data_IF_583516311546
#
_entry.id   IF_583516311546
#
_cell.length_a   1.000
_cell.length_b   1.000
_cell.length_c   1.000
_cell.angle_alpha   90.00
_cell.angle_beta   90.00
_cell.angle_gamma   90.00
#
_symmetry.space_group_name_H-M   'P 1'
#
loop_
_entity.id
_entity.type
_entity.pdbx_description
1 polymer ?
#
# COMPACT_ATOMS: atom_id res chain seq x y z
N UNK A 1 9.48 8.31 4.12
CA UNK A 1 10.96 8.58 4.55
C UNK A 1 11.31 7.21 4.97
N UNK A 2 12.51 6.72 4.65
CA UNK A 2 12.82 5.47 4.93
C UNK A 2 13.34 5.05 6.34
N UNK A 3 13.16 3.66 5.86
CA UNK A 3 13.34 2.78 7.67
C UNK A 3 14.61 3.51 7.99
N UNK A 4 14.81 4.05 9.37
CA UNK A 4 16.09 3.58 10.21
C UNK A 4 16.55 4.84 9.60
N UNK A 5 15.56 5.66 8.69
CA UNK A 5 16.26 7.47 9.19
C UNK A 5 16.43 8.21 10.32
N UNK A 6 17.02 9.67 10.55
CA UNK A 6 17.64 10.04 11.45
C UNK A 6 15.72 10.38 12.09
N UNK A 7 15.83 10.72 13.64
CA UNK A 7 14.82 11.42 14.17
C UNK A 7 14.99 13.23 13.45
N UNK A 8 14.31 13.99 13.75
CA UNK A 8 14.03 15.07 13.32
C UNK A 8 14.26 15.91 12.01
N UNK A 9 14.08 14.68 10.98
CA UNK A 9 14.04 15.42 9.50
C UNK A 9 12.97 16.40 9.37
N UNK A 10 13.31 17.18 8.58
CA UNK A 10 12.40 18.48 7.92
C UNK A 10 11.39 17.72 7.00
N UNK A 11 10.17 17.27 7.15
CA UNK A 11 9.22 17.04 6.04
C UNK A 11 8.72 18.26 4.99
N UNK A 12 9.26 19.62 5.16
CA UNK A 12 8.73 20.67 4.72
C UNK A 12 6.99 21.05 4.65
N UNK A 13 6.12 20.60 5.62
CA UNK A 13 4.97 20.11 5.50
C UNK A 13 4.25 21.45 5.37
N UNK A 14 4.34 23.03 5.59
CA UNK A 14 4.00 23.89 5.87
C UNK A 14 4.49 24.16 4.39
N UNK A 15 5.30 23.56 3.09
CA UNK A 15 5.38 24.01 2.08
C UNK A 15 5.07 23.15 0.68
N UNK A 16 4.86 21.63 1.33
CA UNK A 16 4.63 20.62 0.49
C UNK A 16 3.54 19.68 0.88
N UNK A 17 2.75 19.44 0.17
CA UNK A 17 2.13 18.25 0.39
C UNK A 17 2.73 16.81 -0.50
N UNK A 18 3.43 15.97 -0.03
CA UNK A 18 4.08 14.80 -0.54
C UNK A 18 5.11 15.56 -1.18
N UNK A 19 5.55 15.48 -2.78
CA UNK A 19 6.32 16.08 -3.35
C UNK A 19 6.08 17.50 -4.12
N UNK A 20 4.85 17.89 -3.72
CA UNK A 20 3.82 19.02 -4.11
C UNK A 20 4.16 20.22 -3.75
N UNK A 21 4.57 20.88 -4.29
CA UNK A 21 4.53 22.61 -3.60
C UNK A 21 3.00 22.54 -3.46
N UNK A 22 2.77 23.12 -1.96
CA UNK A 22 1.69 23.14 -1.41
C UNK A 22 0.99 25.25 -1.24
N UNK A 23 2.44 25.54 -0.67
CA UNK A 23 2.22 26.64 -0.34
C UNK A 23 3.98 27.20 0.00
N UNK A 24 4.22 28.22 -1.04
CA UNK A 24 5.63 28.41 -1.13
C UNK A 24 6.21 29.60 -0.77
N UNK A 25 4.90 30.65 -0.31
CA UNK A 25 5.41 31.86 0.46
C UNK A 25 6.03 31.79 1.79
N UNK A 26 7.95 31.92 1.69
CA UNK A 26 8.75 32.16 2.64
C UNK A 26 8.93 30.84 3.29
N UNK A 27 9.03 29.69 1.88
CA UNK A 27 9.82 28.75 1.69
C UNK A 27 11.44 28.74 1.47
N UNK A 28 12.04 28.12 1.28
CA UNK A 28 13.03 27.99 0.59
C UNK A 28 12.89 26.48 -0.35
N UNK A 29 12.09 26.56 -1.13
CA UNK A 29 12.20 25.56 -2.03
C UNK A 29 13.52 24.79 -1.82
N UNK A 30 14.94 25.11 -1.63
CA UNK A 30 16.35 24.36 -2.56
C UNK A 30 16.62 23.63 -0.98
N UNK A 31 15.62 23.97 -0.29
CA UNK A 31 16.60 23.63 1.13
C UNK A 31 16.52 21.29 1.86
N UNK A 32 16.94 21.41 2.35
CA UNK A 32 17.40 19.30 2.29
C UNK A 32 15.91 19.57 2.95
N UNK A 33 14.64 18.78 2.20
CA UNK A 33 13.19 18.29 2.60
C UNK A 33 13.74 16.61 2.32
N UNK A 34 13.08 16.06 3.80
CA UNK A 34 12.89 14.50 3.34
C UNK A 34 11.86 13.98 2.67
N UNK A 35 11.04 13.81 1.54
CA UNK A 35 10.21 13.62 1.16
C UNK A 35 10.15 11.81 1.49
N UNK A 36 8.20 12.29 1.33
CA UNK A 36 7.66 10.25 1.58
C UNK A 36 8.74 9.46 0.36
N UNK A 37 8.49 8.30 0.57
CA UNK A 37 8.77 7.16 -0.10
C UNK A 37 7.93 6.98 -1.08
N UNK A 38 6.11 6.89 -0.71
CA UNK A 38 5.42 6.88 -1.75
C UNK A 38 4.30 7.91 -1.57
N UNK A 39 3.65 8.37 -2.61
CA UNK A 39 2.47 9.36 -2.45
C UNK A 39 1.51 8.85 -3.83
N UNK A 40 0.48 9.49 -3.18
CA UNK A 40 -1.11 9.28 -4.60
C UNK A 40 -2.28 10.57 -4.70
N UNK A 41 -2.53 10.82 -5.14
CA UNK A 41 -3.24 11.68 -5.31
C UNK A 41 -4.74 11.86 -5.18
N UNK A 42 -5.50 12.57 -4.33
CA UNK A 42 -7.20 12.70 -4.03
C UNK A 42 -7.82 11.83 -5.21
N UNK A 43 -7.45 11.75 -6.51
CA UNK A 43 -8.22 11.59 -7.58
C UNK A 43 -7.69 9.75 -6.94
N UNK A 44 -6.97 9.15 -6.40
CA UNK A 44 -6.51 7.77 -6.28
C UNK A 44 -6.93 7.46 -4.80
N UNK A 45 -7.48 8.51 -3.61
CA UNK A 45 -8.06 7.82 -2.62
C UNK A 45 -8.40 9.48 -2.04
N UNK A 46 -8.50 9.07 -0.65
CA UNK A 46 -9.10 10.41 0.34
C UNK A 46 -8.30 10.77 1.48
N UNK A 47 -8.07 9.58 2.23
CA UNK A 47 -7.33 9.30 3.81
C UNK A 47 -7.10 7.52 3.82
N UNK A 48 -5.72 8.05 3.91
CA UNK A 48 -5.34 6.47 4.59
C UNK A 48 -5.77 6.54 5.94
N UNK A 49 -6.20 5.06 6.38
CA UNK A 49 -6.70 5.00 7.61
C UNK A 49 -5.78 4.29 8.22
N UNK A 50 -4.42 3.49 7.71
CA UNK A 50 -3.66 3.05 8.50
C UNK A 50 -3.00 2.24 7.37
N UNK A 51 -1.51 1.06 8.09
CA UNK A 51 -0.89 0.32 7.48
C UNK A 51 -0.22 -0.73 8.74
N UNK A 52 0.72 -1.66 7.49
CA UNK A 52 1.39 -2.54 8.42
C UNK A 52 2.25 -3.40 7.46
N UNK A 53 3.69 -3.36 8.01
CA UNK A 53 4.16 -4.39 7.29
C UNK A 53 3.57 -5.78 7.79
N UNK A 54 3.42 -6.49 6.78
CA UNK A 54 2.84 -8.26 6.86
C UNK A 54 4.16 -8.61 7.34
N UNK A 55 3.80 -9.91 8.38
CA UNK A 55 5.24 -10.80 8.97
C UNK A 55 4.11 -11.67 9.21
N UNK A 56 2.95 -11.97 8.36
CA UNK A 56 1.99 -13.32 8.71
C UNK A 56 2.12 -14.19 7.92
N UNK A 57 1.84 -15.88 7.69
CA UNK A 57 2.41 -16.95 7.25
C UNK A 57 1.66 -17.29 6.36
N UNK A 58 -0.11 -16.66 6.75
CA UNK A 58 -1.29 -16.82 5.79
C UNK A 58 -1.20 -16.16 4.25
N UNK A 59 -0.42 -15.58 3.85
CA UNK A 59 0.01 -15.21 2.63
C UNK A 59 1.59 -15.32 2.32
N UNK A 60 1.63 -16.51 1.73
CA UNK A 60 3.05 -16.65 1.59
C UNK A 60 3.63 -16.06 0.41
N UNK A 61 5.15 -15.56 0.74
CA UNK A 61 5.97 -14.88 -0.36
C UNK A 61 5.29 -12.89 0.10
N UNK A 62 4.97 -12.57 0.83
CA UNK A 62 4.15 -11.31 1.01
C UNK A 62 4.71 -11.03 2.19
N UNK A 63 5.55 -11.50 3.02
CA UNK A 63 6.65 -11.08 4.06
C UNK A 63 7.21 -10.22 3.86
N UNK A 64 7.11 -8.88 4.29
CA UNK A 64 7.74 -7.51 4.50
C UNK A 64 7.37 -6.46 3.37
N UNK A 65 6.39 -7.36 2.98
CA UNK A 65 5.35 -6.24 1.89
C UNK A 65 4.29 -4.97 2.84
N UNK A 66 4.53 -3.88 2.60
CA UNK A 66 3.50 -2.71 3.36
C UNK A 66 1.92 -2.70 2.58
N UNK A 67 1.21 -2.93 3.65
CA UNK A 67 -0.59 -3.04 3.33
C UNK A 67 -0.70 -1.89 3.94
N UNK A 68 -1.75 -1.08 3.50
CA UNK A 68 -2.51 0.36 3.27
C UNK A 68 -3.77 0.37 2.81
N UNK A 69 -4.54 0.43 3.66
CA UNK A 69 -5.79 0.94 3.27
C UNK A 69 -6.60 2.69 3.62
N UNK A 70 -7.45 2.67 2.28
CA UNK A 70 -7.49 4.40 2.09
C UNK A 70 -9.17 4.10 2.11
N UNK A 71 -10.11 4.95 2.77
CA UNK A 71 -11.45 4.79 3.22
C UNK A 71 -12.44 5.14 2.25
N UNK A 72 -12.10 5.91 1.69
CA UNK A 72 -13.39 6.79 0.78
C UNK A 72 -13.35 5.38 -0.29
N UNK A 73 -12.62 4.64 -0.83
CA UNK A 73 -12.56 3.70 -2.09
C UNK A 73 -12.57 2.59 -1.53
N UNK A 74 -13.06 1.92 -0.45
CA UNK A 74 -12.34 0.75 0.36
C UNK A 74 -11.48 0.02 -0.47
N UNK A 75 -10.22 1.03 -0.86
CA UNK A 75 -8.93 0.58 -1.68
C UNK A 75 -7.59 -0.28 -0.85
N UNK A 76 -7.50 -1.27 -0.72
CA UNK A 76 -6.35 -1.64 0.31
C UNK A 76 -5.09 -1.38 -1.06
N UNK A 77 -3.99 -1.14 -0.88
CA UNK A 77 -2.26 -0.98 -1.40
C UNK A 77 -1.58 -2.22 -0.95
N UNK A 78 -0.83 -3.18 -1.58
CA UNK A 78 0.49 -3.66 -1.35
C UNK A 78 1.65 -3.02 -2.18
N UNK A 79 2.38 -2.27 -1.26
CA UNK A 79 3.74 -1.83 -1.61
C UNK A 79 4.61 -2.93 -1.11
N UNK A 80 5.69 -3.37 -2.06
CA UNK A 80 6.77 -4.05 -1.98
C UNK A 80 8.24 -3.55 -2.01
N UNK A 81 8.79 -3.52 -0.53
CA UNK A 81 10.13 -2.73 -0.80
C UNK A 81 11.19 -2.84 -1.85
N UNK A 82 11.64 -1.90 -2.90
CA UNK A 82 13.18 -2.13 -3.85
C UNK A 82 14.11 -1.95 -3.09
N UNK A 83 15.07 -1.68 -3.75
CA UNK A 83 16.67 -0.99 -4.00
C UNK A 83 16.80 0.36 -3.22
N UNK A 84 17.81 0.59 -2.22
CA UNK A 84 17.70 2.05 -1.94
C UNK A 84 16.62 2.17 -0.88
N UNK A 85 16.09 1.68 -0.52
CA UNK A 85 14.56 2.43 0.52
C UNK A 85 13.26 2.60 -0.13
N UNK A 86 13.42 2.32 -1.32
CA UNK A 86 11.98 2.78 -1.97
C UNK A 86 11.06 1.36 -1.81
N UNK A 87 9.69 2.38 -2.37
CA UNK A 87 8.47 1.05 -2.16
C UNK A 87 7.89 0.96 -3.51
N UNK A 88 7.43 -0.11 -4.23
CA UNK A 88 6.91 0.55 -5.09
C UNK A 88 5.53 -0.64 -5.20
N UNK A 89 4.28 0.06 -6.05
CA UNK A 89 3.15 -0.58 -6.04
C UNK A 89 3.03 -1.75 -6.45
N UNK A 90 2.54 -2.80 -5.74
CA UNK A 90 2.58 -4.52 -6.61
C UNK A 90 1.26 -4.37 -6.55
N UNK A 91 0.04 -4.54 -5.83
CA UNK A 91 -1.24 -4.55 -5.97
C UNK A 91 -1.95 -3.38 -5.52
N UNK A 92 -3.14 -2.81 -6.19
CA UNK A 92 -4.42 -1.62 -5.84
C UNK A 92 -5.73 -2.54 -6.03
N UNK A 93 -5.97 -3.20 -4.58
CA UNK A 93 -7.38 -4.11 -4.16
C UNK A 93 -8.45 -3.02 -3.94
N UNK A 94 -9.73 -2.93 -4.90
CA UNK A 94 -10.95 -2.35 -4.65
C UNK A 94 -11.98 -3.45 -3.98
N UNK A 95 -12.39 -3.07 -2.67
CA UNK A 95 -13.75 -3.74 -2.43
C UNK A 95 -14.31 -2.55 -2.15
N UNK A 96 -16.31 -3.08 -2.11
CA UNK A 96 -17.59 -2.36 -1.91
C UNK A 96 -17.20 -1.96 -0.31
N UNK A 97 -16.22 -2.27 0.38
CA UNK A 97 -16.54 -2.14 2.16
C UNK A 97 -15.57 -0.67 1.92
N UNK A 98 -16.35 0.65 3.01
CA UNK A 98 -15.35 1.57 3.15
C UNK A 98 -14.87 1.04 4.59
N UNK A 99 -13.53 0.82 4.41
CA UNK A 99 -12.33 0.44 5.26
C UNK A 99 -12.08 1.71 6.59
N UNK A 100 -12.96 1.25 7.58
CA UNK A 100 -12.67 2.99 8.57
C UNK A 100 -11.45 2.44 9.55
N UNK A 101 -11.00 1.02 9.62
CA UNK A 101 -9.39 0.66 10.83
C UNK A 101 -8.69 -0.84 9.40
N UNK A 102 -7.48 -0.41 10.32
CA UNK A 102 -6.40 -1.52 9.74
C UNK A 102 -6.26 -2.29 11.13
N UNK A 103 -5.90 -3.59 11.05
CA UNK A 103 -5.02 -4.03 12.60
C UNK A 103 -4.19 -5.01 11.83
N UNK A 104 -3.12 -5.68 12.56
CA UNK A 104 -2.48 -6.64 12.76
C UNK A 104 -2.19 -7.52 14.24
N UNK A 105 -2.87 -8.76 13.94
CA UNK A 105 -2.90 -10.02 14.82
C UNK A 105 -1.06 -9.99 15.74
N UNK A 106 -1.59 -11.16 16.39
CA UNK A 106 -0.30 -11.42 17.26
C UNK A 106 0.51 -12.70 16.25
N UNK A 107 0.06 -12.78 15.34
CA UNK A 107 0.31 -13.67 13.79
C UNK A 107 1.24 -12.90 12.97
N UNK A 108 0.86 -11.85 13.01
CA UNK A 108 1.51 -11.11 11.97
C UNK A 108 0.00 -11.07 10.66
N UNK A 109 -0.90 -11.49 10.83
CA UNK A 109 -2.04 -11.50 9.97
C UNK A 109 -2.49 -9.80 9.70
N UNK A 110 -3.08 -9.72 8.80
CA UNK A 110 -4.09 -8.51 8.82
C UNK A 110 -5.45 -8.86 8.67
N UNK A 111 -5.62 -7.42 9.60
CA UNK A 111 -7.30 -7.55 9.72
C UNK A 111 -7.76 -6.00 9.21
N UNK A 112 -8.99 -5.98 9.13
CA UNK A 112 -9.76 -4.61 8.11
C UNK A 112 -11.00 -4.93 9.11
N UNK A 113 -11.43 -3.35 9.63
CA UNK A 113 -13.01 -3.43 9.70
C UNK A 113 -13.58 -2.30 8.72
N UNK A 114 -14.66 -2.61 9.24
CA UNK A 114 -15.66 -0.96 8.17
C UNK A 114 -16.50 -1.02 9.12
N UNK A 115 -17.98 0.11 8.91
CA UNK A 115 -19.05 0.03 9.60
C UNK A 115 -19.63 -0.62 8.94
N UNK A 116 -19.93 -2.10 8.34
CA UNK A 116 -20.63 -3.06 8.66
C UNK A 116 -20.77 -3.81 10.09
N UNK A 117 -20.25 -3.51 11.31
CA UNK A 117 -19.87 -4.21 12.38
C UNK A 117 -18.98 -5.75 12.36
N UNK A 118 -18.21 -6.02 10.91
CA UNK A 118 -17.44 -7.07 10.59
C UNK A 118 -16.10 -6.68 10.36
N UNK A 119 -15.07 -7.68 10.83
CA UNK A 119 -13.72 -8.00 10.87
C UNK A 119 -13.33 -8.60 10.23
N UNK A 120 -12.62 -8.34 8.65
CA UNK A 120 -12.19 -9.29 8.12
C UNK A 120 -10.91 -9.37 7.74
N UNK A 121 -10.37 -10.58 7.51
CA UNK A 121 -8.98 -10.79 7.37
C UNK A 121 -8.66 -10.87 6.17
N UNK A 122 -7.14 -10.50 5.69
CA UNK A 122 -6.66 -10.29 4.17
C UNK A 122 -6.31 -11.47 3.62
N UNK A 123 -6.33 -11.87 2.74
CA UNK A 123 -5.52 -13.53 2.58
C UNK A 123 -5.67 -13.35 0.66
N UNK A 124 -4.59 -14.21 0.86
CA UNK A 124 -4.58 -14.75 -0.83
C UNK A 124 -5.20 -15.75 -0.93
N UNK A 125 -6.44 -15.04 -2.39
CA UNK A 125 -6.35 -16.26 -3.12
C UNK A 125 -5.61 -17.14 -3.98
N UNK A 126 -5.49 -18.10 -3.94
CA UNK A 126 -5.06 -19.12 -5.19
C UNK A 126 -5.98 -19.38 -5.88
N UNK A 127 -6.05 -18.76 -7.50
CA UNK A 127 -6.81 -19.18 -8.24
C UNK A 127 -6.13 -20.38 -9.14
N UNK A 128 -6.53 -21.49 -8.71
CA UNK A 128 -6.35 -22.47 -9.54
C UNK A 128 -6.71 -22.70 -10.66
N UNK A 129 -6.45 -22.37 -11.77
CA UNK A 129 -6.43 -22.32 -13.49
C UNK A 129 -6.90 -23.79 -13.16
N UNK A 130 -8.55 -24.42 -14.30
CA UNK A 130 -8.54 -25.39 -14.28
C UNK A 130 -7.72 -25.64 -15.64
N UNK A 131 -6.31 -27.33 -15.49
CA UNK A 131 -5.52 -27.50 -16.44
C UNK A 131 -6.26 -27.99 -18.03
N UNK A 132 -5.79 -26.61 -18.77
CA UNK A 132 -6.07 -26.99 -19.76
C UNK A 132 -5.20 -27.59 -20.36
N UNK A 133 -5.10 -28.91 -20.55
CA UNK A 133 -4.28 -29.76 -21.51
C UNK A 133 -4.21 -28.58 -22.95
N UNK A 134 -3.40 -28.34 -23.23
CA UNK A 134 -2.83 -27.93 -24.22
C UNK A 134 -2.92 -28.58 -25.36
N UNK A 135 -3.44 -28.99 -25.87
CA UNK A 135 -3.37 -29.88 -27.00
C UNK A 135 -2.42 -29.13 -28.27
N UNK A 136 -1.66 -29.60 -28.64
CA UNK A 136 -1.12 -28.90 -29.66
C UNK A 136 -1.89 -29.01 -31.11
N UNK A 137 -2.06 -27.75 -31.26
CA UNK A 137 -3.27 -28.01 -33.16
C UNK A 137 -1.84 -27.91 -33.80
N UNK A 138 -1.68 -29.09 -34.55
CA UNK A 138 -0.90 -29.61 -35.33
C UNK A 138 -1.45 -28.78 -36.72
N UNK A 139 -1.12 -27.64 -37.42
CA UNK A 139 -1.35 -27.45 -38.43
C UNK A 139 -1.15 -28.25 -39.40
N UNK A 140 -2.04 -28.95 -40.17
CA UNK A 140 -1.50 -29.88 -41.48
C UNK A 140 -1.71 -28.84 -42.85
N UNK A 141 -1.39 -29.14 -43.70
CA UNK A 141 -0.82 -28.17 -45.16
C UNK A 141 -1.78 -27.80 -45.13
#
# INVERSE_FOLDING_TARGET
HQAGSPAGQNFGWRCFEGPSIFNPAGCDLFADYTFPTFTYTHADGCAIIGGYVYNGSLMPGRAGHYFFADHCRGTIWELVPEAGGQWRVAQRLNSPIPWNTLGQDSQGEILLGGFNDFLYRLETRTVTLPRHHFLPLIRQP
#
